data_IF_069676590762
#
_entry.id   IF_069676590762
#
_cell.length_a   1.000
_cell.length_b   1.000
_cell.length_c   1.000
_cell.angle_alpha   90.00
_cell.angle_beta   90.00
_cell.angle_gamma   90.00
#
_symmetry.space_group_name_H-M   'P 1'
#
loop_
_entity.id
_entity.type
_entity.pdbx_description
1 polymer ?
#
# COMPACT_ATOMS: atom_id res chain seq x y z
N UNK A 1 -6.29 -10.22 50.90
CA UNK A 1 -6.61 -8.89 50.18
C UNK A 1 -5.56 -8.30 49.03
N UNK A 2 -5.80 -8.50 47.67
CA UNK A 2 -5.00 -8.33 46.49
C UNK A 2 -5.96 -7.32 45.90
N UNK A 3 -5.37 -6.32 45.43
CA UNK A 3 -5.61 -5.00 44.72
C UNK A 3 -5.28 -5.57 43.17
N UNK A 4 -6.14 -5.26 42.50
CA UNK A 4 -6.21 -5.55 41.00
C UNK A 4 -5.92 -4.45 40.23
N UNK A 5 -5.13 -4.76 38.76
CA UNK A 5 -4.48 -3.22 38.50
C UNK A 5 -5.67 -3.34 37.39
N UNK A 6 -6.14 -1.84 37.65
CA UNK A 6 -7.05 -0.68 37.06
C UNK A 6 -6.51 -0.55 35.45
N UNK A 7 -7.71 -1.31 34.09
CA UNK A 7 -7.85 -1.40 33.34
C UNK A 7 -7.84 0.12 32.71
N UNK A 8 -6.95 0.98 32.27
CA UNK A 8 -7.14 2.28 31.48
C UNK A 8 -7.78 2.46 30.45
N UNK A 9 -9.31 2.75 30.58
CA UNK A 9 -10.36 2.61 29.38
C UNK A 9 -9.84 3.86 28.66
N UNK A 10 -9.25 4.25 27.54
CA UNK A 10 -9.13 5.59 26.68
C UNK A 10 -10.41 5.33 25.95
N UNK A 11 -11.52 6.41 26.74
CA UNK A 11 -12.08 6.86 25.96
C UNK A 11 -12.03 8.17 24.97
N UNK A 12 -12.43 7.80 23.63
CA UNK A 12 -12.22 8.97 22.63
C UNK A 12 -13.27 9.73 22.80
N UNK A 13 -13.48 10.70 23.18
CA UNK A 13 -14.43 11.76 23.39
C UNK A 13 -14.30 12.42 22.01
N UNK A 14 -15.21 11.95 20.84
CA UNK A 14 -15.51 13.07 19.96
C UNK A 14 -16.50 14.08 20.50
N UNK A 15 -15.23 15.33 20.55
CA UNK A 15 -16.04 16.21 21.17
C UNK A 15 -16.65 17.06 19.63
N UNK A 16 -18.00 17.03 19.77
CA UNK A 16 -18.66 18.32 18.47
C UNK A 16 -18.24 19.48 18.77
N UNK A 17 -17.50 20.05 18.44
CA UNK A 17 -17.25 21.26 18.39
C UNK A 17 -17.90 22.10 17.15
N UNK A 18 -18.95 22.46 17.52
CA UNK A 18 -19.80 23.47 16.95
C UNK A 18 -18.49 24.75 16.64
N UNK A 19 -18.52 25.24 15.36
CA UNK A 19 -17.71 25.95 15.28
C UNK A 19 -18.71 27.70 14.77
N UNK A 20 -18.72 28.01 15.81
CA UNK A 20 -18.72 29.33 15.58
C UNK A 20 -18.09 30.53 14.81
N UNK A 21 -18.46 30.72 13.84
CA UNK A 21 -17.61 31.64 12.97
C UNK A 21 -17.81 33.25 13.88
N UNK A 22 -16.52 33.19 14.64
CA UNK A 22 -16.02 34.80 14.62
C UNK A 22 -15.32 35.41 13.38
N UNK A 23 -15.68 36.00 12.82
CA UNK A 23 -15.19 36.87 11.83
C UNK A 23 -14.50 37.88 12.33
N UNK A 24 -13.09 37.63 13.54
CA UNK A 24 -12.27 38.57 13.26
C UNK A 24 -12.12 39.23 12.07
N UNK A 25 -12.02 40.07 11.90
CA UNK A 25 -10.99 41.47 11.28
C UNK A 25 -9.92 40.69 11.06
N UNK A 26 -9.26 40.57 9.47
CA UNK A 26 -7.58 40.53 9.33
C UNK A 26 -7.09 41.72 9.67
N UNK A 27 -6.23 42.16 10.82
CA UNK A 27 -5.96 43.08 11.19
C UNK A 27 -4.84 43.24 10.01
N UNK A 28 -4.35 44.19 9.24
CA UNK A 28 -3.27 44.53 8.45
C UNK A 28 -2.26 44.71 9.20
N UNK A 29 -1.17 43.50 8.99
CA UNK A 29 0.21 43.13 9.49
C UNK A 29 0.82 44.51 8.71
N UNK A 30 1.18 45.84 9.05
CA UNK A 30 2.14 46.95 8.50
C UNK A 30 3.25 46.06 8.66
N UNK A 31 4.08 45.49 7.65
CA UNK A 31 5.25 45.31 7.05
C UNK A 31 5.91 46.45 7.72
N UNK A 32 6.72 46.56 9.03
CA UNK A 32 8.04 47.50 9.33
C UNK A 32 9.15 46.79 8.21
N UNK A 33 9.71 47.89 7.71
CA UNK A 33 10.74 47.98 6.64
C UNK A 33 11.78 48.09 7.42
N UNK A 34 12.36 46.42 8.41
CA UNK A 34 13.33 46.49 8.82
C UNK A 34 14.23 45.13 7.62
N UNK A 35 15.38 45.64 7.28
CA UNK A 35 16.27 44.77 6.41
C UNK A 35 16.22 43.25 7.51
N UNK A 36 15.47 42.43 6.84
CA UNK A 36 15.67 40.83 7.96
C UNK A 36 16.93 40.63 7.41
N UNK A 37 18.07 39.77 7.93
CA UNK A 37 19.24 39.35 7.31
C UNK A 37 18.08 37.92 6.40
N UNK A 38 18.41 37.90 5.14
CA UNK A 38 18.13 36.56 4.43
C UNK A 38 17.10 35.32 4.43
N UNK A 39 16.54 35.83 5.46
CA UNK A 39 15.55 34.59 5.91
C UNK A 39 13.64 34.65 5.50
N UNK A 40 13.82 33.71 4.46
CA UNK A 40 11.69 33.58 4.10
C UNK A 40 11.40 32.82 5.21
N UNK A 41 10.76 33.83 6.01
CA UNK A 41 9.70 32.97 6.94
C UNK A 41 8.06 32.26 6.18
N UNK A 42 8.07 31.04 6.12
CA UNK A 42 6.81 30.36 5.40
C UNK A 42 5.77 29.84 6.50
N UNK A 43 4.75 30.96 6.72
CA UNK A 43 3.50 29.98 7.39
C UNK A 43 2.63 29.22 6.70
N UNK A 44 2.81 27.67 7.04
CA UNK A 44 1.99 26.77 6.10
C UNK A 44 0.71 25.98 6.71
N UNK A 45 -0.43 25.32 6.93
CA UNK A 45 -1.06 24.88 7.51
C UNK A 45 -1.16 23.36 6.57
N UNK A 46 -1.42 22.21 7.00
CA UNK A 46 -1.68 20.63 6.46
C UNK A 46 -1.14 19.51 6.86
N UNK A 47 -1.26 18.65 6.44
CA UNK A 47 -0.95 17.34 7.15
C UNK A 47 0.38 16.40 6.20
N UNK A 48 1.14 15.83 7.12
CA UNK A 48 2.25 15.40 6.19
C UNK A 48 3.58 16.00 6.38
N UNK A 49 4.64 15.52 5.34
CA UNK A 49 5.84 16.09 5.32
C UNK A 49 6.03 17.20 4.73
N UNK A 50 5.39 17.72 3.81
CA UNK A 50 5.43 18.99 3.15
C UNK A 50 6.35 18.75 2.12
N UNK A 51 6.66 17.74 1.44
CA UNK A 51 7.32 17.69 0.54
C UNK A 51 6.97 17.06 -0.80
N UNK A 52 6.38 17.25 -1.93
CA UNK A 52 6.23 16.55 -3.40
C UNK A 52 4.87 17.04 -3.53
N UNK A 53 3.67 16.29 -3.98
CA UNK A 53 2.55 16.08 -4.31
C UNK A 53 2.22 16.23 -3.69
N UNK A 54 1.00 17.56 -3.18
CA UNK A 54 -0.25 17.95 -2.27
C UNK A 54 -1.28 16.97 -3.17
N UNK A 55 -2.07 16.14 -2.24
CA UNK A 55 -2.72 15.43 -3.13
C UNK A 55 -4.86 16.36 -3.28
N UNK A 56 -4.84 16.78 -1.98
CA UNK A 56 -5.69 18.12 -1.80
C UNK A 56 -5.52 19.31 -2.66
N UNK A 57 -4.45 19.40 -2.64
CA UNK A 57 -4.03 20.85 -4.08
C UNK A 57 -3.97 20.13 -5.35
N UNK A 58 -3.62 19.17 -5.52
CA UNK A 58 -3.85 18.72 -6.55
C UNK A 58 -5.58 18.65 -7.34
N UNK A 59 -6.11 18.24 -6.13
CA UNK A 59 -7.56 18.24 -6.26
C UNK A 59 -8.44 19.77 -6.78
N UNK A 60 -7.77 20.57 -5.84
CA UNK A 60 -8.00 21.53 -5.70
C UNK A 60 -7.54 22.44 -7.47
N UNK A 61 -6.78 22.17 -8.09
CA UNK A 61 -5.63 22.78 -9.08
C UNK A 61 -7.19 22.13 -10.44
N UNK A 62 -7.24 20.98 -10.52
CA UNK A 62 -7.65 20.30 -11.16
C UNK A 62 -9.15 20.54 -11.03
N UNK A 63 -9.99 20.52 -9.91
CA UNK A 63 -11.77 20.68 -9.76
C UNK A 63 -11.93 22.27 -10.40
N UNK A 64 -11.30 22.98 -9.54
CA UNK A 64 -11.93 24.71 -9.43
C UNK A 64 -10.69 25.46 -10.05
N UNK A 65 -9.16 24.87 -10.47
CA UNK A 65 -8.68 26.17 -11.52
C UNK A 65 -8.71 25.26 -13.10
N UNK A 66 -9.16 23.74 -13.53
CA UNK A 66 -9.33 23.45 -14.42
C UNK A 66 -7.88 22.78 -14.48
N UNK A 67 -6.73 22.74 -14.08
CA UNK A 67 -5.55 22.71 -14.70
C UNK A 67 -5.15 20.95 -15.39
N UNK A 68 -4.53 20.87 -15.95
CA UNK A 68 -4.09 19.65 -16.10
C UNK A 68 -3.02 18.78 -15.41
N UNK A 69 -2.86 17.53 -15.09
CA UNK A 69 -2.05 16.99 -14.77
C UNK A 69 -0.64 17.16 -14.67
N UNK A 70 -0.17 17.80 -16.23
CA UNK A 70 1.26 18.55 -16.72
C UNK A 70 0.88 19.88 -15.29
N UNK A 71 0.19 20.49 -15.83
CA UNK A 71 0.29 21.50 -15.53
C UNK A 71 0.46 21.29 -13.62
N UNK A 72 -0.35 20.51 -13.06
CA UNK A 72 -0.06 20.29 -11.67
C UNK A 72 1.30 20.04 -11.03
N UNK A 73 1.64 19.01 -12.34
CA UNK A 73 3.26 18.06 -11.42
C UNK A 73 4.06 19.76 -11.92
N UNK A 74 4.28 20.81 -12.81
CA UNK A 74 4.83 21.55 -12.72
C UNK A 74 5.09 22.21 -12.10
N UNK A 75 3.70 22.96 -11.24
CA UNK A 75 3.40 23.49 -10.31
C UNK A 75 4.50 22.70 -8.93
N UNK A 76 4.29 21.45 -8.72
CA UNK A 76 5.32 21.08 -7.41
C UNK A 76 6.24 20.47 -7.55
N UNK A 77 6.96 20.37 -9.10
CA UNK A 77 8.19 19.51 -9.14
C UNK A 77 8.88 20.78 -9.97
N UNK A 78 8.31 21.70 -10.24
CA UNK A 78 9.47 22.71 -11.40
C UNK A 78 8.87 22.22 -13.07
N UNK A 79 8.71 23.18 -12.80
CA UNK A 79 7.66 23.53 -14.82
C UNK A 79 8.75 23.43 -15.94
N UNK A 80 8.38 24.09 -17.21
CA UNK A 80 9.05 24.44 -18.06
C UNK A 80 10.34 25.48 -18.43
N UNK A 81 10.65 25.93 -17.19
CA UNK A 81 11.87 27.10 -16.90
C UNK A 81 13.12 26.78 -16.34
N UNK A 82 13.21 25.01 -15.77
CA UNK A 82 14.39 24.72 -15.39
C UNK A 82 14.37 23.50 -15.14
N UNK A 83 13.44 22.89 -14.68
CA UNK A 83 13.09 21.16 -13.96
C UNK A 83 12.28 20.92 -15.05
N UNK A 84 12.52 20.38 -16.22
CA UNK A 84 11.29 20.28 -17.31
C UNK A 84 11.44 18.34 -16.35
N UNK A 85 10.00 18.28 -16.86
CA UNK A 85 9.42 16.99 -16.92
C UNK A 85 9.97 16.29 -17.47
N UNK A 86 11.03 15.35 -17.20
CA UNK A 86 11.55 13.90 -18.70
C UNK A 86 11.09 12.90 -18.29
N UNK A 87 10.53 12.75 -19.41
CA UNK A 87 9.79 11.38 -19.81
C UNK A 87 11.11 10.37 -19.96
N UNK A 88 10.62 9.55 -18.18
CA UNK A 88 11.05 7.95 -18.45
C UNK A 88 11.00 7.46 -19.06
N UNK A 89 11.76 6.89 -20.00
CA UNK A 89 11.01 5.36 -20.83
C UNK A 89 11.09 4.79 -19.73
N UNK A 90 10.11 4.42 -18.45
CA UNK A 90 10.25 2.92 -17.42
C UNK A 90 9.48 2.19 -17.99
N UNK A 91 9.84 1.08 -18.90
CA UNK A 91 9.25 -0.18 -19.20
C UNK A 91 8.02 -0.37 -17.63
N UNK A 92 7.03 -0.89 -18.36
CA UNK A 92 6.36 -1.71 -17.61
C UNK A 92 7.18 -3.10 -16.57
N UNK A 93 7.87 -2.48 -15.87
CA UNK A 93 8.94 -3.37 -14.87
C UNK A 93 8.98 -4.00 -13.73
N UNK A 94 9.10 -5.47 -12.72
CA UNK A 94 8.36 -5.91 -12.14
C UNK A 94 8.92 -4.84 -10.88
N UNK A 95 7.70 -4.37 -9.94
CA UNK A 95 8.58 -4.34 -8.73
C UNK A 95 8.46 -5.10 -7.50
N UNK A 96 9.51 -5.20 -6.48
CA UNK A 96 9.39 -5.89 -5.05
C UNK A 96 8.67 -4.99 -4.59
N UNK A 97 7.37 -5.02 -3.66
CA UNK A 97 7.25 -3.94 -2.51
C UNK A 97 7.25 -5.32 -1.38
N UNK A 98 7.81 -4.48 -0.33
CA UNK A 98 7.35 -5.24 1.29
C UNK A 98 6.31 -4.89 1.29
N UNK A 99 5.75 -5.67 2.58
CA UNK A 99 4.35 -5.64 2.71
C UNK A 99 4.05 -5.48 4.09
N UNK A 100 4.76 -4.23 4.94
CA UNK A 100 5.47 -4.40 6.22
C UNK A 100 4.14 -4.27 7.31
N UNK A 101 2.77 -4.82 6.53
CA UNK A 101 1.53 -5.32 7.67
C UNK A 101 1.95 -6.37 8.01
N UNK A 102 2.84 -7.00 7.47
CA UNK A 102 3.33 -8.68 7.56
C UNK A 102 4.37 -8.78 8.31
N UNK A 103 4.27 -8.31 9.27
CA UNK A 103 5.62 -9.05 10.33
C UNK A 103 5.54 -9.80 10.57
N UNK A 104 4.89 -11.03 10.08
CA UNK A 104 4.05 -11.71 10.21
C UNK A 104 5.10 -13.19 10.04
N UNK A 105 5.11 -14.08 11.12
CA UNK A 105 5.78 -15.38 11.27
C UNK A 105 5.10 -16.51 10.24
N UNK A 106 4.26 -15.78 9.41
CA UNK A 106 3.68 -16.52 8.40
C UNK A 106 2.96 -16.02 7.38
N UNK A 107 2.65 -16.05 6.39
CA UNK A 107 1.95 -15.91 4.96
C UNK A 107 1.03 -16.87 4.82
N UNK A 108 -0.51 -15.93 5.03
CA UNK A 108 -1.58 -16.89 4.84
C UNK A 108 -2.03 -16.26 3.83
N UNK A 109 -2.79 -16.73 2.34
CA UNK A 109 -3.63 -16.13 1.51
C UNK A 109 -4.38 -16.74 0.77
N UNK A 110 -5.15 -16.60 0.77
CA UNK A 110 -6.72 -16.87 -0.28
C UNK A 110 -6.92 -16.71 -1.52
N UNK A 111 -7.97 -17.68 -2.13
CA UNK A 111 -8.11 -17.32 -3.47
C UNK A 111 -9.88 -17.62 -3.74
N UNK A 112 -10.61 -16.46 -4.09
CA UNK A 112 -12.11 -16.69 -4.51
C UNK A 112 -12.34 -17.63 -5.42
N UNK A 113 -11.26 -17.44 -6.38
CA UNK A 113 -11.47 -18.54 -7.40
C UNK A 113 -11.59 -20.20 -7.30
N UNK A 114 -10.67 -20.03 -5.92
CA UNK A 114 -9.86 -21.61 -6.09
C UNK A 114 -8.73 -21.95 -6.75
N UNK A 115 -8.12 -21.03 -7.64
CA UNK A 115 -7.18 -21.29 -8.36
C UNK A 115 -5.84 -21.26 -7.92
N UNK A 116 -5.41 -20.96 -6.40
CA UNK A 116 -4.40 -20.28 -6.11
C UNK A 116 -3.73 -21.68 -6.61
N UNK A 117 -1.85 -21.42 -6.44
CA UNK A 117 -0.76 -22.69 -6.59
C UNK A 117 0.05 -21.72 -5.70
N UNK A 118 1.28 -22.82 -5.40
CA UNK A 118 2.75 -22.53 -4.79
C UNK A 118 3.60 -22.88 -6.18
N UNK A 119 4.46 -21.51 -6.42
CA UNK A 119 5.06 -21.80 -7.76
C UNK A 119 6.45 -22.76 -7.77
N UNK A 120 7.07 -23.07 -6.34
CA UNK A 120 7.53 -23.83 -5.62
C UNK A 120 7.64 -25.29 -5.76
N UNK A 121 6.01 -25.55 -5.89
CA UNK A 121 5.52 -26.85 -5.47
C UNK A 121 5.74 -28.09 -6.97
N UNK A 122 6.19 -28.67 -7.33
CA UNK A 122 6.58 -29.54 -8.29
C UNK A 122 5.36 -30.41 -9.23
N UNK A 123 4.47 -30.46 -8.43
CA UNK A 123 2.96 -30.89 -9.12
C UNK A 123 2.73 -29.32 -8.84
N UNK A 124 2.57 -28.79 -10.03
CA UNK A 124 2.36 -27.34 -10.62
C UNK A 124 0.34 -27.55 -11.19
N UNK A 125 0.34 -29.00 -10.81
CA UNK A 125 -1.35 -29.52 -11.46
C UNK A 125 -1.74 -28.93 -10.26
N UNK A 126 -1.66 -28.83 -8.67
CA UNK A 126 -2.34 -28.51 -7.63
C UNK A 126 -2.93 -27.52 -7.51
N UNK A 127 -4.53 -27.24 -6.86
CA UNK A 127 -4.97 -26.21 -6.78
C UNK A 127 -5.87 -25.95 -5.02
N UNK A 128 -5.55 -25.05 -4.71
CA UNK A 128 -6.02 -24.46 -2.92
C UNK A 128 -7.03 -23.16 -3.52
N UNK A 129 -7.78 -22.97 -2.53
CA UNK A 129 -8.89 -21.76 -1.95
C UNK A 129 -7.89 -21.44 -0.76
N UNK A 130 -7.02 -21.61 -0.10
CA UNK A 130 -5.95 -21.00 0.49
C UNK A 130 -4.91 -22.25 1.10
N UNK A 131 -3.98 -21.15 1.18
CA UNK A 131 -2.84 -21.56 1.69
C UNK A 131 -1.92 -20.84 2.86
N UNK A 132 -1.12 -21.48 3.16
CA UNK A 132 -0.30 -20.38 4.38
C UNK A 132 1.23 -21.05 4.65
N UNK A 133 2.33 -20.65 4.24
CA UNK A 133 3.46 -20.49 4.44
C UNK A 133 4.04 -20.13 5.89
N UNK A 134 4.68 -20.89 6.28
CA UNK A 134 5.35 -20.48 8.25
C UNK A 134 7.28 -21.08 7.51
N UNK A 135 8.07 -19.91 7.95
CA UNK A 135 9.03 -20.50 8.58
C UNK A 135 9.66 -21.48 9.55
N UNK A 136 10.32 -22.81 9.03
CA UNK A 136 10.29 -24.07 9.80
C UNK A 136 11.12 -23.47 10.91
N UNK A 137 10.40 -23.98 12.22
CA UNK A 137 11.20 -23.71 13.45
C UNK A 137 13.02 -24.40 13.17
N UNK A 138 13.79 -23.89 13.64
CA UNK A 138 15.02 -24.08 13.57
C UNK A 138 16.14 -24.28 12.69
N UNK A 139 15.39 -23.86 11.29
CA UNK A 139 15.94 -23.93 10.13
C UNK A 139 15.45 -22.62 9.41
N UNK A 140 16.09 -21.30 9.32
CA UNK A 140 15.93 -20.67 8.74
C UNK A 140 15.85 -20.45 7.21
N UNK A 141 15.25 -19.61 6.13
CA UNK A 141 14.90 -19.76 5.02
C UNK A 141 14.02 -21.07 4.49
N UNK A 142 13.61 -21.94 5.53
CA UNK A 142 12.70 -23.21 5.09
C UNK A 142 11.58 -22.43 5.08
N UNK A 143 10.42 -22.81 4.57
CA UNK A 143 8.98 -23.18 4.39
C UNK A 143 8.30 -23.91 4.47
N UNK A 144 7.63 -24.43 5.65
CA UNK A 144 6.62 -25.39 5.84
C UNK A 144 5.00 -24.70 4.98
N UNK A 145 4.56 -25.41 3.99
CA UNK A 145 3.25 -24.63 3.23
C UNK A 145 2.41 -25.93 3.68
N UNK A 146 1.54 -25.52 3.91
CA UNK A 146 -0.21 -26.19 4.04
C UNK A 146 -1.08 -25.36 2.97
N UNK A 147 -1.74 -26.35 2.56
CA UNK A 147 -2.99 -25.93 1.26
C UNK A 147 -4.51 -26.40 2.01
N UNK A 148 -5.50 -25.94 1.71
CA UNK A 148 -6.77 -26.07 1.72
C UNK A 148 -7.76 -25.57 0.98
N UNK A 149 -8.64 -25.98 0.72
CA UNK A 149 -9.94 -26.05 -0.26
C UNK A 149 -11.03 -25.22 0.54
N UNK A 150 -10.71 -25.46 1.66
CA UNK A 150 -11.78 -24.14 1.84
C UNK A 150 -11.06 -22.93 2.68
N UNK A 151 -12.09 -21.72 1.99
CA UNK A 151 -11.94 -20.68 2.39
C UNK A 151 -11.41 -19.95 3.54
N UNK A 152 -10.14 -20.15 4.10
CA UNK A 152 -9.98 -19.43 5.87
C UNK A 152 -8.68 -19.25 5.61
N UNK A 153 -8.67 -17.82 6.32
CA UNK A 153 -7.53 -17.11 7.08
C UNK A 153 -7.27 -17.50 8.63
N UNK A 154 -5.46 -17.84 8.72
CA UNK A 154 -5.47 -19.05 10.04
C UNK A 154 -4.13 -17.69 10.46
N UNK A 155 -4.89 -17.57 12.27
CA UNK A 155 -4.20 -16.76 12.90
C UNK A 155 -2.37 -17.48 12.91
N UNK A 156 -1.72 -16.54 13.93
CA UNK A 156 0.12 -17.84 13.89
C UNK A 156 -0.18 -18.35 14.81
N UNK A 157 -0.99 -18.71 15.63
CA UNK A 157 -1.15 -19.74 17.02
C UNK A 157 -2.08 -20.35 16.38
N UNK A 158 -2.83 -20.48 15.38
CA UNK A 158 -3.47 -21.65 14.46
C UNK A 158 -2.63 -22.90 14.33
N UNK A 159 -2.86 -23.99 14.80
CA UNK A 159 -2.86 -25.43 13.57
C UNK A 159 -3.21 -25.38 12.33
N UNK A 160 -2.02 -25.27 11.21
CA UNK A 160 -2.69 -25.48 10.22
C UNK A 160 -3.37 -26.58 9.88
N UNK A 161 -2.57 -27.65 10.59
CA UNK A 161 -3.51 -29.27 10.73
C UNK A 161 -4.87 -30.11 11.12
N UNK A 162 -5.13 -28.73 12.65
CA UNK A 162 -5.97 -29.09 13.26
C UNK A 162 -7.66 -28.39 12.37
N UNK A 163 -6.89 -27.32 11.88
CA UNK A 163 -8.13 -26.28 11.01
C UNK A 163 -7.75 -27.03 9.37
N UNK A 164 -7.75 -28.16 9.30
CA UNK A 164 -8.21 -28.55 7.64
C UNK A 164 -7.02 -28.36 6.88
N UNK A 165 -6.04 -28.31 6.96
CA UNK A 165 -4.63 -27.72 5.95
C UNK A 165 -4.13 -29.35 5.66
N UNK A 166 -3.54 -29.59 4.60
CA UNK A 166 -2.58 -30.43 4.74
C UNK A 166 -1.21 -29.99 4.19
N UNK A 167 -0.45 -30.53 4.54
CA UNK A 167 1.28 -30.26 4.39
C UNK A 167 1.40 -30.79 3.25
N UNK A 168 1.79 -29.45 2.24
CA UNK A 168 2.11 -29.78 0.98
C UNK A 168 3.70 -29.91 0.85
N UNK A 169 4.55 -29.63 1.45
CA UNK A 169 6.22 -29.99 1.73
C UNK A 169 6.84 -28.94 2.43
N UNK A 170 8.43 -28.63 2.95
CA UNK A 170 8.85 -27.73 3.31
C UNK A 170 10.06 -27.31 1.60
N UNK A 171 10.21 -26.36 1.24
CA UNK A 171 10.62 -25.10 0.19
C UNK A 171 11.52 -24.53 0.75
N UNK A 172 12.79 -24.08 0.16
CA UNK A 172 13.98 -23.71 0.40
C UNK A 172 13.70 -22.31 -0.33
N UNK A 173 14.10 -21.47 0.72
CA UNK A 173 14.58 -19.83 0.12
C UNK A 173 13.01 -19.39 0.07
N UNK A 174 11.84 -19.64 -0.69
CA UNK A 174 10.67 -19.02 -0.59
C UNK A 174 9.46 -19.77 -1.04
N UNK A 175 8.74 -19.18 -0.42
CA UNK A 175 7.27 -20.00 -1.04
C UNK A 175 6.38 -18.54 -1.43
N UNK A 176 6.43 -18.91 -2.94
CA UNK A 176 5.60 -18.19 -3.58
C UNK A 176 4.33 -18.26 -4.19
N UNK A 177 2.76 -17.43 -3.98
CA UNK A 177 1.83 -17.84 -4.25
C UNK A 177 1.33 -17.03 -5.79
N UNK A 178 0.57 -17.67 -6.47
CA UNK A 178 -0.12 -16.78 -7.50
C UNK A 178 -1.43 -17.25 -7.44
N UNK A 179 -2.26 -16.85 -8.47
CA UNK A 179 -3.36 -17.43 -9.00
C UNK A 179 -3.65 -17.60 -10.35
N UNK A 180 -4.54 -18.13 -11.66
CA UNK A 180 -4.67 -18.23 -12.39
C UNK A 180 -4.58 -17.13 -13.09
N UNK A 181 -5.11 -15.96 -12.80
CA UNK A 181 -5.19 -14.72 -13.16
C UNK A 181 -4.58 -13.30 -12.41
N UNK A 182 -3.90 -14.13 -11.57
CA UNK A 182 -2.85 -12.92 -10.86
C UNK A 182 -1.78 -12.03 -11.58
N UNK A 183 -1.78 -12.45 -12.57
CA UNK A 183 -0.78 -11.71 -13.64
C UNK A 183 -1.62 -11.28 -14.85
N UNK A 184 -2.82 -11.77 -15.26
CA UNK A 184 -3.86 -10.67 -16.00
C UNK A 184 -3.73 -9.28 -15.04
N UNK A 185 -3.41 -8.34 -16.01
CA UNK A 185 -3.72 -7.23 -16.13
C UNK A 185 -5.05 -6.98 -16.18
N UNK A 186 -6.24 -7.11 -16.83
CA UNK A 186 -7.58 -7.43 -16.71
C UNK A 186 -8.36 -8.11 -16.01
N UNK A 187 -7.64 -9.13 -15.07
CA UNK A 187 -8.29 -9.96 -14.05
C UNK A 187 -9.13 -9.16 -12.94
N UNK A 188 -9.99 -9.31 -12.14
CA UNK A 188 -10.88 -8.26 -11.56
C UNK A 188 -10.05 -8.69 -10.29
N UNK A 189 -10.18 -7.56 -9.03
CA UNK A 189 -9.62 -7.96 -8.23
C UNK A 189 -9.73 -9.31 -7.29
N UNK A 190 -11.27 -9.35 -7.37
CA UNK A 190 -11.19 -10.75 -6.35
C UNK A 190 -10.40 -11.99 -7.10
N UNK A 191 -10.12 -12.46 -8.25
CA UNK A 191 -9.35 -13.65 -9.04
C UNK A 191 -7.72 -13.20 -8.72
N UNK A 192 -7.52 -12.32 -8.13
CA UNK A 192 -6.25 -12.27 -7.67
C UNK A 192 -5.84 -12.87 -6.02
N UNK A 193 -4.60 -12.74 -6.03
CA UNK A 193 -4.05 -13.51 -4.92
C UNK A 193 -4.61 -12.68 -3.07
N UNK A 194 -5.52 -13.05 -2.87
CA UNK A 194 -6.27 -12.80 -1.21
C UNK A 194 -5.31 -12.93 -0.31
N UNK A 195 -4.27 -11.70 0.58
CA UNK A 195 -3.59 -11.87 1.91
C UNK A 195 -4.53 -11.72 2.76
N UNK A 196 -4.05 -12.94 3.61
CA UNK A 196 -4.84 -12.51 4.90
C UNK A 196 -4.00 -11.47 5.86
N UNK A 197 -4.29 -10.42 5.99
CA UNK A 197 -3.15 -9.37 6.89
C UNK A 197 -4.28 -9.19 8.03
N UNK A 198 -3.21 -9.31 9.39
CA UNK A 198 -3.88 -9.47 11.14
C UNK A 198 -4.67 -8.27 10.81
N UNK A 199 -5.97 -7.85 11.72
CA UNK A 199 -6.36 -6.89 12.29
C UNK A 199 -6.25 -6.49 13.48
N UNK A 200 -6.38 -5.52 14.11
CA UNK A 200 -6.44 -5.19 15.70
C UNK A 200 -7.90 -6.19 16.83
N UNK A 201 -8.47 -6.63 15.22
CA UNK A 201 -9.48 -7.79 16.47
C UNK A 201 -9.70 -8.65 16.02
N UNK A 202 -8.86 -10.22 16.17
CA UNK A 202 -8.87 -11.13 16.26
C UNK A 202 -9.97 -11.73 15.09
N UNK A 203 -9.74 -10.84 13.31
CA UNK A 203 -9.92 -11.11 12.61
C UNK A 203 -9.32 -11.35 11.38
N UNK A 204 -8.73 -11.65 10.57
CA UNK A 204 -8.11 -11.19 9.57
C UNK A 204 -8.69 -10.64 8.50
N UNK A 205 -7.69 -9.33 7.81
CA UNK A 205 -9.09 -8.82 6.54
C UNK A 205 -8.12 -9.33 5.58
N UNK A 206 -8.63 -9.13 4.50
CA UNK A 206 -7.86 -10.15 3.24
C UNK A 206 -7.96 -8.84 2.22
N UNK A 207 -6.52 -8.81 1.77
CA UNK A 207 -6.42 -7.77 0.20
C UNK A 207 -5.85 -8.34 -0.85
N UNK A 208 -6.25 -8.12 -1.60
CA UNK A 208 -5.91 -8.40 -3.18
C UNK A 208 -4.71 -7.91 -3.58
N UNK A 209 -3.98 -8.88 -4.02
CA UNK A 209 -2.82 -8.22 -4.50
C UNK A 209 -2.35 -9.18 -6.04
N UNK A 210 -2.14 -7.98 -7.11
CA UNK A 210 -1.89 -8.74 -8.63
C UNK A 210 -0.27 -9.28 -8.34
N UNK A 211 -0.18 -9.98 -9.37
CA UNK A 211 1.15 -10.52 -9.77
C UNK A 211 1.26 -11.58 -8.23
N UNK A 212 2.63 -11.22 -8.05
CA UNK A 212 3.15 -12.91 -7.19
C UNK A 212 2.77 -12.40 -5.38
N UNK A 213 2.33 -13.11 -4.79
CA UNK A 213 2.81 -12.74 -3.02
C UNK A 213 3.74 -14.13 -2.48
N UNK A 214 5.37 -13.18 -1.87
CA UNK A 214 5.60 -14.46 -1.41
C UNK A 214 6.44 -13.99 -0.55
N UNK A 215 6.56 -15.43 0.55
CA UNK A 215 7.00 -15.51 1.58
C UNK A 215 8.40 -15.61 1.46
N UNK A 216 9.76 -14.71 2.16
CA UNK A 216 11.12 -14.49 1.75
C UNK A 216 11.65 -14.40 2.69
N UNK A 217 13.30 -14.27 3.00
CA UNK A 217 13.45 -13.81 4.61
C UNK A 217 14.92 -13.03 3.57
N UNK A 218 14.47 -11.97 4.15
CA UNK A 218 15.91 -10.43 3.72
C UNK A 218 17.11 -11.00 4.51
N UNK A 219 18.19 -10.08 4.13
CA UNK A 219 19.32 -9.87 3.91
C UNK A 219 19.96 -10.46 5.36
N UNK A 220 19.03 -9.69 6.41
CA UNK A 220 18.91 -10.20 7.58
C UNK A 220 18.51 -11.55 8.65
N UNK A 221 18.19 -12.20 7.09
CA UNK A 221 17.28 -13.64 7.75
C UNK A 221 15.90 -13.29 8.67
N UNK A 222 14.87 -12.16 8.53
CA UNK A 222 14.33 -11.73 8.92
C UNK A 222 12.84 -12.33 7.56
N UNK A 223 12.32 -13.13 8.13
CA UNK A 223 10.88 -13.23 7.68
C UNK A 223 10.14 -12.11 7.13
N UNK A 224 9.58 -12.08 5.77
CA UNK A 224 9.29 -10.87 4.98
C UNK A 224 7.91 -11.75 4.32
N UNK A 225 6.90 -10.39 3.95
CA UNK A 225 5.67 -11.02 2.99
C UNK A 225 5.74 -9.78 2.22
N UNK A 226 6.60 -9.94 0.34
CA UNK A 226 6.15 -8.84 -0.40
C UNK A 226 6.17 -9.68 -1.66
N UNK A 227 5.33 -8.60 -2.07
CA UNK A 227 4.62 -8.37 -3.54
C UNK A 227 5.49 -8.41 -4.51
N UNK A 228 5.44 -9.01 -5.58
CA UNK A 228 6.15 -8.78 -6.51
C UNK A 228 5.37 -8.84 -7.66
N UNK A 229 5.11 -7.33 -8.55
CA UNK A 229 4.05 -6.82 -9.29
C UNK A 229 4.78 -6.51 -10.34
N UNK A 230 4.07 -6.16 -11.99
CA UNK A 230 4.32 -5.17 -12.64
C UNK A 230 4.08 -3.49 -12.14
N UNK A 231 4.83 -2.44 -12.38
CA UNK A 231 4.96 -1.20 -12.03
C UNK A 231 3.75 -0.99 -12.25
N UNK A 232 2.84 -1.02 -13.49
CA UNK A 232 1.47 -0.76 -13.72
C UNK A 232 0.40 -1.40 -12.74
N UNK A 233 0.51 -2.93 -12.25
CA UNK A 233 0.15 -2.92 -11.51
C UNK A 233 -0.12 -2.79 -10.15
N UNK A 234 1.14 -2.31 -9.78
CA UNK A 234 1.18 -1.71 -8.58
C UNK A 234 0.66 -0.53 -8.41
N UNK A 235 0.80 0.43 -9.57
CA UNK A 235 -0.07 1.92 -9.58
C UNK A 235 -1.43 1.60 -9.37
N UNK A 236 -2.31 0.91 -9.82
CA UNK A 236 -3.73 0.52 -9.66
C UNK A 236 -4.28 0.00 -8.12
N UNK A 237 -3.16 -0.57 -7.16
CA UNK A 237 -3.51 -0.33 -6.00
C UNK A 237 -3.12 0.63 -5.26
N UNK A 238 -1.88 1.67 -5.59
CA UNK A 238 -1.80 2.52 -4.70
C UNK A 238 -2.45 3.86 -5.04
N UNK A 239 -2.66 4.23 -5.91
CA UNK A 239 -3.02 5.50 -6.89
C UNK A 239 -4.83 5.87 -5.88
N UNK A 240 -5.53 4.74 -5.72
CA UNK A 240 -6.85 4.88 -5.01
C UNK A 240 -7.05 5.15 -3.67
N UNK A 241 -5.38 4.40 -2.95
CA UNK A 241 -5.29 4.15 -1.80
C UNK A 241 -5.18 5.43 -1.32
N UNK A 242 -4.09 6.55 -2.17
CA UNK A 242 -3.29 7.82 -1.83
C UNK A 242 -4.37 9.24 -2.10
N UNK A 243 -5.23 8.90 -3.44
CA UNK A 243 -6.02 9.71 -4.01
C UNK A 243 -7.58 9.31 -4.15
N UNK A 244 -9.08 9.56 -3.59
CA UNK A 244 -9.90 8.64 -3.43
C UNK A 244 -9.89 8.46 -5.15
N UNK A 245 -10.68 7.46 -5.60
CA UNK A 245 -11.18 7.24 -7.42
C UNK A 245 -11.90 7.86 -7.47
N UNK A 246 -13.14 8.38 -7.09
CA UNK A 246 -14.49 9.26 -6.94
C UNK A 246 -14.08 10.44 -7.43
N UNK A 247 -12.96 10.73 -6.99
CA UNK A 247 -12.25 12.29 -7.76
C UNK A 247 -12.31 12.46 -8.91
N UNK A 248 -11.62 11.25 -9.75
CA UNK A 248 -11.96 11.31 -10.87
C UNK A 248 -13.44 11.77 -11.80
N UNK A 249 -14.46 11.92 -11.57
CA UNK A 249 -15.59 12.32 -11.87
C UNK A 249 -16.34 13.89 -11.19
N UNK A 250 -15.74 14.11 -10.05
CA UNK A 250 -15.79 15.56 -10.07
C UNK A 250 -14.96 16.57 -10.79
N UNK A 251 -16.22 17.78 -10.75
CA UNK A 251 -15.77 18.84 -11.50
C UNK A 251 -16.62 18.42 -13.11
N UNK A 252 -17.02 17.76 -13.30
CA UNK A 252 -17.54 17.47 -14.56
C UNK A 252 -16.25 16.21 -15.66
N UNK A 253 -15.43 15.63 -14.44
CA UNK A 253 -14.33 14.81 -15.22
C UNK A 253 -12.70 15.23 -15.22
N UNK A 254 -12.92 16.74 -14.60
CA UNK A 254 -11.93 17.60 -14.01
C UNK A 254 -10.80 17.24 -13.64
N UNK A 255 -11.08 16.90 -12.61
CA UNK A 255 -10.38 15.78 -11.43
C UNK A 255 -9.67 14.54 -11.45
N UNK A 256 -10.42 13.91 -12.92
CA UNK A 256 -8.91 12.95 -13.09
C UNK A 256 -7.64 13.35 -13.36
N UNK A 257 -7.31 15.02 -14.05
CA UNK A 257 -5.97 15.61 -13.64
C UNK A 257 -5.26 15.23 -12.47
N UNK A 258 -6.32 15.11 -11.01
CA UNK A 258 -5.55 15.11 -9.97
C UNK A 258 -4.89 13.45 -9.52
N UNK A 259 -5.65 12.58 -9.98
CA UNK A 259 -5.02 11.15 -10.39
C UNK A 259 -4.16 11.02 -10.83
N UNK A 260 -4.38 11.85 -12.71
CA UNK A 260 -3.20 11.68 -13.49
C UNK A 260 -2.17 11.85 -12.88
N UNK A 261 -1.61 13.04 -12.60
CA UNK A 261 -0.69 14.12 -11.57
C UNK A 261 -0.28 12.52 -10.49
N UNK A 262 -0.87 11.77 -9.69
CA UNK A 262 -0.86 11.22 -8.54
C UNK A 262 -0.25 10.11 -9.06
N UNK A 263 -0.82 9.57 -10.19
CA UNK A 263 -0.11 8.51 -10.69
C UNK A 263 1.10 8.47 -11.49
N UNK A 264 1.33 9.44 -11.95
CA UNK A 264 2.54 9.74 -12.65
C UNK A 264 3.81 10.19 -11.29
N UNK A 265 3.24 10.45 -10.22
CA UNK A 265 4.42 11.09 -9.10
C UNK A 265 4.39 9.83 -8.14
N UNK A 266 3.45 8.71 -8.43
CA UNK A 266 3.93 7.30 -7.39
C UNK A 266 4.67 6.68 -8.51
N UNK A 267 4.40 6.77 -9.76
CA UNK A 267 5.25 5.85 -10.61
C UNK A 267 6.68 6.48 -10.36
N UNK A 268 7.08 7.59 -10.43
CA UNK A 268 8.37 8.63 -10.36
C UNK A 268 9.22 7.64 -9.30
N UNK A 269 8.38 8.07 -8.29
CA UNK A 269 8.96 7.94 -6.78
C UNK A 269 9.58 6.15 -7.18
N UNK A 270 8.25 5.35 -7.25
CA UNK A 270 8.80 3.58 -6.86
C UNK A 270 10.20 3.02 -7.88
N UNK A 271 10.19 3.94 -9.14
CA UNK A 271 11.07 3.73 -10.32
C UNK A 271 12.53 4.02 -9.26
N UNK A 272 12.76 5.30 -8.57
CA UNK A 272 13.56 6.01 -8.02
C UNK A 272 14.11 4.83 -6.82
N UNK A 273 13.07 4.63 -6.33
CA UNK A 273 13.25 3.84 -5.00
C UNK A 273 13.68 2.32 -4.90
N UNK A 274 13.10 1.64 -6.14
CA UNK A 274 13.65 0.49 -6.39
C UNK A 274 14.98 0.38 -6.90
N UNK A 275 15.09 1.21 -7.66
CA UNK A 275 16.59 1.46 -7.97
C UNK A 275 17.91 1.42 -6.65
N UNK A 276 17.34 1.61 -5.66
CA UNK A 276 18.19 1.97 -4.58
C UNK A 276 18.11 0.89 -3.45
N UNK A 277 16.97 -0.03 -3.87
CA UNK A 277 16.81 -1.39 -3.06
C UNK A 277 17.75 -2.65 -2.90
N UNK A 278 18.42 -2.52 -4.34
CA UNK A 278 19.51 -3.41 -4.94
C UNK A 278 20.69 -3.50 -4.04
#
# INVERSE_FOLDING_TARGET
MRISPIKRCFVVLIGLATFVAGLSPARPVSAEEGQLPGGVIIYGRGFGHGRGLSQYGSYGWATVHGWSWEQILDFYYGGATGNSRSMLEAPNQEMTVWLSVMNAKQTGVVSDSGTMRLLEDPDQGRRFTSMVAREKSGAQRVYQVWGSNQRKCLNESDSPEAAGFALLGEFNETASFVTNASQDPAAAALDTVGLCEPKSSSLNQVRYYRGIVRAMNNSKNENRTINIARLDDYLRGVVPRESPASWGDAAGGAGMNALRAQAVAARSYSVTENRYAG
#
